data_IF_625323425500
#
_entry.id   IF_625323425500
#
_cell.length_a   1.000
_cell.length_b   1.000
_cell.length_c   1.000
_cell.angle_alpha   90.00
_cell.angle_beta   90.00
_cell.angle_gamma   90.00
#
_symmetry.space_group_name_H-M   'P 1'
#
loop_
_entity.id
_entity.type
_entity.pdbx_description
1 polymer ?
#
# COMPACT_ATOMS: atom_id res chain seq x y z
N UNK A 1 16.42 0.63 -38.18
CA UNK A 1 14.68 1.73 -38.69
C UNK A 1 14.09 0.73 -38.99
N UNK A 2 12.71 0.16 -38.38
CA UNK A 2 11.95 1.39 -37.76
C UNK A 2 10.66 0.65 -37.10
N UNK A 3 10.58 1.28 -36.23
CA UNK A 3 9.11 1.61 -35.58
C UNK A 3 7.66 0.68 -35.13
N UNK A 4 7.72 0.46 -33.92
CA UNK A 4 6.81 0.86 -32.73
C UNK A 4 5.61 1.08 -33.82
N UNK A 5 3.98 0.47 -33.30
CA UNK A 5 2.82 0.50 -33.17
C UNK A 5 2.35 -1.13 -32.23
N UNK A 6 1.54 -0.80 -32.06
CA UNK A 6 1.39 -0.07 -30.55
C UNK A 6 0.22 -0.91 -30.29
N UNK A 7 0.44 -1.45 -28.44
CA UNK A 7 -0.19 -2.06 -27.67
C UNK A 7 -1.63 -1.51 -27.52
N UNK A 8 -1.82 0.18 -27.73
CA UNK A 8 -2.42 1.01 -27.06
C UNK A 8 -4.33 0.25 -27.52
N UNK A 9 -4.55 -0.45 -28.28
CA UNK A 9 -5.43 -0.42 -28.75
C UNK A 9 -6.21 -1.72 -28.44
N UNK A 10 -6.27 -2.73 -27.61
CA UNK A 10 -6.94 -4.08 -26.77
C UNK A 10 -7.35 -3.48 -25.68
N UNK A 11 -6.98 -2.24 -25.28
CA UNK A 11 -7.46 -2.12 -23.82
C UNK A 11 -9.29 -1.18 -24.07
N UNK A 12 -9.62 -0.88 -25.11
CA UNK A 12 -10.84 0.12 -25.04
C UNK A 12 -12.63 -1.04 -25.30
N UNK A 13 -11.96 -2.62 -25.36
CA UNK A 13 -13.22 -3.70 -25.14
C UNK A 13 -13.70 -3.63 -24.00
N UNK A 14 -12.96 -4.25 -23.14
CA UNK A 14 -13.69 -4.65 -22.00
C UNK A 14 -14.02 -3.73 -20.54
N UNK A 15 -14.50 -2.46 -20.97
CA UNK A 15 -15.37 -1.69 -20.16
C UNK A 15 -16.69 -1.83 -20.24
N UNK A 16 -17.22 -2.00 -21.40
CA UNK A 16 -18.77 -2.19 -21.31
C UNK A 16 -19.29 -3.70 -21.23
N UNK A 17 -18.42 -4.56 -20.44
CA UNK A 17 -19.07 -5.70 -19.99
C UNK A 17 -19.65 -5.43 -18.71
N UNK A 18 -19.36 -4.87 -17.69
CA UNK A 18 -19.58 -4.79 -16.36
C UNK A 18 -20.38 -3.32 -16.60
N UNK A 19 -21.42 -2.95 -17.18
CA UNK A 19 -22.61 -2.36 -17.00
C UNK A 19 -23.70 -2.94 -17.33
N UNK A 20 -24.41 -3.65 -16.05
CA UNK A 20 -25.66 -4.52 -16.50
C UNK A 20 -25.75 -5.82 -14.90
N UNK A 21 -25.71 -5.93 -13.89
CA UNK A 21 -26.51 -6.58 -13.30
C UNK A 21 -26.61 -5.64 -12.14
N UNK A 22 -27.49 -4.84 -11.79
CA UNK A 22 -28.24 -3.97 -10.74
C UNK A 22 -29.79 -4.89 -10.53
N UNK A 23 -29.59 -5.73 -9.37
CA UNK A 23 -30.35 -6.16 -8.25
C UNK A 23 -29.80 -6.43 -7.17
N UNK A 24 -30.52 -6.02 -6.47
CA UNK A 24 -29.96 -5.73 -4.99
C UNK A 24 -31.27 -6.43 -4.55
N UNK A 25 -31.02 -7.82 -4.02
CA UNK A 25 -31.85 -8.87 -3.22
C UNK A 25 -31.83 -8.57 -2.00
N UNK A 26 -32.40 -7.62 -1.65
CA UNK A 26 -32.73 -7.48 0.00
C UNK A 26 -33.46 -8.66 0.45
N UNK A 27 -32.85 -9.44 0.74
CA UNK A 27 -33.44 -10.44 2.26
C UNK A 27 -33.89 -9.67 2.99
N UNK A 28 -34.97 -10.07 3.50
CA UNK A 28 -35.91 -9.84 4.61
C UNK A 28 -36.13 -11.01 5.89
N UNK A 29 -35.09 -11.10 6.85
CA UNK A 29 -35.36 -11.71 7.99
C UNK A 29 -33.53 -11.72 9.00
N UNK A 30 -33.62 -11.36 9.84
CA UNK A 30 -33.24 -11.75 11.10
C UNK A 30 -32.94 -10.40 11.86
N UNK A 31 -33.47 -10.30 13.05
CA UNK A 31 -33.01 -9.69 14.27
C UNK A 31 -31.94 -10.55 14.63
N UNK A 32 -30.91 -10.32 14.27
CA UNK A 32 -29.75 -10.81 14.50
C UNK A 32 -28.53 -9.63 14.81
N UNK A 33 -27.35 -9.76 15.68
CA UNK A 33 -26.95 -8.92 16.05
C UNK A 33 -25.91 -8.13 14.57
N UNK A 34 -25.98 -6.88 14.13
CA UNK A 34 -25.88 -6.53 12.92
C UNK A 34 -24.59 -6.35 13.34
N UNK A 35 -24.23 -7.48 12.50
CA UNK A 35 -22.08 -7.75 12.67
C UNK A 35 -22.22 -6.68 11.00
N UNK A 36 -21.50 -5.77 10.99
CA UNK A 36 -21.02 -5.50 9.94
C UNK A 36 -19.48 -4.83 10.22
N UNK A 37 -18.37 -4.95 8.79
CA UNK A 37 -17.54 -4.89 8.78
C UNK A 37 -17.00 -2.94 8.39
N UNK A 38 -16.28 -2.44 10.18
CA UNK A 38 -16.20 -1.21 9.98
C UNK A 38 -14.83 -0.92 9.50
N UNK A 39 -14.48 0.09 8.82
CA UNK A 39 -12.64 0.30 8.35
C UNK A 39 -12.01 1.14 9.39
N UNK A 40 -11.40 0.32 10.21
CA UNK A 40 -10.32 1.57 11.53
C UNK A 40 -9.04 1.62 11.08
N UNK A 41 -8.43 2.92 11.29
CA UNK A 41 -7.22 2.61 11.35
C UNK A 41 -6.81 3.03 11.99
N UNK A 42 -5.61 1.97 12.09
CA UNK A 42 -4.47 1.62 13.09
C UNK A 42 -3.45 2.68 13.26
N UNK A 43 -2.58 2.49 14.23
CA UNK A 43 -1.10 3.32 13.94
C UNK A 43 -0.14 2.22 14.85
N UNK A 44 0.90 1.46 13.50
CA UNK A 44 2.02 0.67 13.76
C UNK A 44 3.22 0.95 13.85
N UNK A 45 3.88 1.04 14.78
CA UNK A 45 5.32 1.34 15.03
C UNK A 45 6.12 0.34 13.86
N UNK A 46 6.86 0.72 12.68
CA UNK A 46 8.03 0.27 12.11
C UNK A 46 8.94 0.69 12.34
N UNK A 47 10.14 -0.03 12.10
CA UNK A 47 11.81 0.23 12.32
C UNK A 47 12.23 0.58 10.89
N UNK A 48 11.99 1.86 10.61
CA UNK A 48 12.30 2.55 8.63
C UNK A 48 14.22 2.71 8.77
N UNK A 49 14.88 1.87 7.87
CA UNK A 49 15.83 2.38 7.98
C UNK A 49 16.64 3.72 7.39
N UNK A 50 17.52 4.39 7.91
CA UNK A 50 18.27 5.74 7.19
C UNK A 50 19.63 5.63 7.03
N UNK A 51 19.79 5.75 5.82
CA UNK A 51 20.98 5.46 5.19
C UNK A 51 21.78 7.13 5.47
N UNK A 52 23.35 6.98 6.18
CA UNK A 52 24.11 7.92 6.36
C UNK A 52 25.52 8.08 5.41
N UNK A 53 25.77 8.67 4.74
CA UNK A 53 27.38 8.77 4.03
C UNK A 53 28.15 9.45 4.82
N UNK A 54 29.28 8.92 5.63
CA UNK A 54 30.08 9.77 6.53
C UNK A 54 31.12 9.79 5.77
N UNK A 55 32.12 10.75 5.64
CA UNK A 55 33.72 10.79 5.26
C UNK A 55 34.56 10.38 6.64
N UNK A 56 35.66 9.28 6.49
CA UNK A 56 36.48 9.22 7.69
C UNK A 56 37.44 8.89 6.55
N UNK A 57 38.50 9.12 7.31
CA UNK A 57 40.32 9.23 7.07
C UNK A 57 40.59 7.96 7.34
N UNK A 58 41.76 7.55 6.56
CA UNK A 58 42.65 6.19 7.15
C UNK A 58 43.68 6.82 7.82
N UNK A 59 44.50 5.76 8.18
CA UNK A 59 45.40 6.52 9.26
C UNK A 59 46.67 6.80 8.45
N UNK A 60 46.72 6.98 7.21
CA UNK A 60 47.35 7.74 6.38
C UNK A 60 47.18 9.17 5.77
N UNK A 61 45.71 9.46 6.47
CA UNK A 61 44.79 10.46 6.05
C UNK A 61 44.35 10.69 4.75
N UNK A 62 43.43 9.37 4.03
CA UNK A 62 42.89 8.99 2.69
C UNK A 62 41.36 9.35 2.79
N UNK A 63 40.69 9.51 2.13
CA UNK A 63 39.45 9.93 2.71
C UNK A 63 38.25 8.67 1.69
N UNK A 64 37.81 8.06 2.73
CA UNK A 64 36.47 7.05 2.36
C UNK A 64 35.19 7.63 2.46
N UNK A 65 34.43 7.32 1.92
CA UNK A 65 33.22 7.28 1.85
C UNK A 65 32.05 5.58 2.95
N UNK A 66 32.03 5.88 3.98
CA UNK A 66 31.79 5.05 5.31
C UNK A 66 29.85 5.09 5.30
N UNK A 67 29.26 3.83 4.79
CA UNK A 67 27.82 3.78 4.83
C UNK A 67 27.46 3.42 6.10
N UNK A 68 26.47 3.94 6.60
CA UNK A 68 25.98 4.30 8.45
C UNK A 68 24.73 3.74 7.91
N UNK A 69 24.06 2.82 8.36
CA UNK A 69 22.68 2.64 8.61
C UNK A 69 22.05 2.80 9.92
N UNK A 70 21.20 3.59 10.26
CA UNK A 70 20.41 4.07 11.41
C UNK A 70 19.42 3.49 11.45
N UNK A 71 18.46 3.26 12.20
CA UNK A 71 17.22 2.54 12.23
C UNK A 71 16.13 3.61 12.96
N UNK A 72 15.31 4.34 12.53
CA UNK A 72 14.39 5.22 12.88
C UNK A 72 13.00 4.49 13.59
N UNK A 73 12.54 4.44 14.78
CA UNK A 73 10.84 4.16 14.57
C UNK A 73 9.92 4.89 14.36
N UNK A 74 9.41 4.74 13.09
CA UNK A 74 8.42 5.68 12.21
C UNK A 74 6.88 5.03 12.58
N UNK A 75 5.93 5.90 12.89
CA UNK A 75 4.56 5.13 12.68
C UNK A 75 3.39 5.48 11.62
N UNK A 76 3.55 4.63 11.48
CA UNK A 76 2.34 4.13 10.17
C UNK A 76 1.13 4.00 10.37
N UNK A 77 -0.01 4.52 9.67
CA UNK A 77 -1.47 4.01 9.55
C UNK A 77 -1.63 3.02 8.91
N UNK A 78 -2.30 2.21 9.47
CA UNK A 78 -2.54 0.87 9.01
C UNK A 78 -4.26 0.91 8.82
N UNK A 79 -4.66 0.46 7.35
CA UNK A 79 -6.02 0.34 7.54
C UNK A 79 -6.41 -0.95 7.75
N UNK A 80 -7.53 -1.49 8.87
CA UNK A 80 -7.95 -3.05 8.89
C UNK A 80 -9.24 -2.32 8.93
N UNK A 81 -9.87 -3.74 8.17
CA UNK A 81 -11.66 -3.80 8.86
C UNK A 81 -11.88 -4.37 9.81
N UNK A 82 -12.27 -4.08 10.95
CA UNK A 82 -12.83 -5.20 12.61
C UNK A 82 -14.31 -5.07 11.96
N UNK A 83 -14.65 -6.38 12.44
CA UNK A 83 -16.19 -6.58 12.73
C UNK A 83 -16.68 -6.04 13.87
N UNK A 84 -17.46 -5.96 13.70
CA UNK A 84 -18.28 -4.76 14.60
C UNK A 84 -19.81 -5.27 15.04
N UNK A 85 -20.41 -5.88 15.80
CA UNK A 85 -22.12 -6.10 16.32
C UNK A 85 -22.21 -5.58 17.37
N UNK A 86 -23.54 -4.68 17.12
CA UNK A 86 -24.13 -4.56 18.03
C UNK A 86 -25.60 -4.85 18.63
#
# INVERSE_FOLDING_TARGET
MTSIFSAKKLCAAAVLAFAGIGTNVASAGDYGACCHYETVVSHKTVLEPVVHYVTKYTDCGHPYRAKVVTYKKVTVPVVRKVLVCH
#
